data_IF_796059561326
#
_entry.id   IF_796059561326
#
_cell.length_a   1.000
_cell.length_b   1.000
_cell.length_c   1.000
_cell.angle_alpha   90.00
_cell.angle_beta   90.00
_cell.angle_gamma   90.00
#
_symmetry.space_group_name_H-M   'P 1'
#
loop_
_entity.id
_entity.type
_entity.pdbx_description
1 polymer ?
#
# COMPACT_ATOMS: atom_id res chain seq x y z
N UNK A 1 -23.80 15.16 -1.32
CA UNK A 1 -24.28 14.46 0.12
C UNK A 1 -24.31 13.37 -1.02
N UNK A 2 -25.02 12.28 0.04
CA UNK A 2 -25.47 10.84 0.18
C UNK A 2 -26.63 11.07 -0.71
N UNK A 3 -26.43 10.20 -1.82
CA UNK A 3 -27.90 9.89 -2.50
C UNK A 3 -29.12 8.82 -1.62
N UNK A 4 -30.15 8.88 -1.60
CA UNK A 4 -31.06 7.85 -0.93
C UNK A 4 -31.01 6.68 -1.25
N UNK A 5 -30.33 6.03 -2.00
CA UNK A 5 -29.77 4.64 -2.82
C UNK A 5 -28.14 4.29 -1.70
N UNK A 6 -27.67 5.53 -1.50
CA UNK A 6 -26.23 5.40 -0.93
C UNK A 6 -26.60 4.62 0.66
N UNK A 7 -27.80 5.25 1.45
CA UNK A 7 -28.06 5.21 2.58
C UNK A 7 -29.03 3.83 2.54
N UNK A 8 -28.98 3.30 1.81
CA UNK A 8 -29.76 1.67 2.10
C UNK A 8 -29.20 1.16 2.90
N UNK A 9 -29.84 0.52 4.09
CA UNK A 9 -29.15 -0.11 5.36
C UNK A 9 -29.27 -1.79 4.76
N UNK A 10 -28.43 -2.35 5.49
CA UNK A 10 -27.75 -3.69 5.19
C UNK A 10 -28.54 -4.44 5.83
N UNK A 11 -28.17 -6.34 5.95
CA UNK A 11 -28.57 -7.20 7.03
C UNK A 11 -27.66 -6.58 8.47
N UNK A 12 -26.87 -6.20 8.37
CA UNK A 12 -25.52 -5.88 9.28
C UNK A 12 -26.02 -4.29 9.68
N UNK A 13 -27.00 -3.83 9.60
CA UNK A 13 -27.58 -2.33 10.47
C UNK A 13 -26.78 -1.19 9.49
N UNK A 14 -25.65 -1.47 9.06
CA UNK A 14 -24.87 -0.32 7.96
C UNK A 14 -25.26 0.12 6.48
N UNK A 15 -24.63 1.62 6.40
CA UNK A 15 -25.39 1.84 5.12
C UNK A 15 -24.91 1.16 4.23
N UNK A 16 -25.22 0.74 2.63
CA UNK A 16 -24.26 0.44 1.69
C UNK A 16 -22.57 1.39 1.16
N UNK A 17 -22.99 2.68 1.12
CA UNK A 17 -21.86 3.38 1.71
C UNK A 17 -20.83 3.11 2.27
N UNK A 18 -21.09 3.06 4.05
CA UNK A 18 -20.33 2.34 4.74
C UNK A 18 -19.60 1.11 4.76
N UNK A 19 -20.05 0.31 4.24
CA UNK A 19 -19.12 -1.07 3.48
C UNK A 19 -18.64 -0.78 2.50
N UNK A 20 -18.50 0.04 1.27
CA UNK A 20 -17.79 0.26 0.09
C UNK A 20 -17.08 1.27 1.03
N UNK A 21 -17.06 1.90 1.57
CA UNK A 21 -16.04 2.98 2.48
C UNK A 21 -14.92 1.76 3.13
N UNK A 22 -15.64 0.88 3.82
CA UNK A 22 -14.82 -0.50 4.76
C UNK A 22 -14.27 -1.27 3.92
N UNK A 23 -14.54 -1.35 2.74
CA UNK A 23 -13.74 -2.52 1.98
C UNK A 23 -12.51 -1.41 0.58
N UNK A 24 -12.77 -0.29 0.53
CA UNK A 24 -11.90 0.70 0.27
C UNK A 24 -10.91 1.11 0.98
N UNK A 25 -11.18 1.18 1.86
CA UNK A 25 -9.95 1.42 2.69
C UNK A 25 -9.45 0.05 3.40
N UNK A 26 -9.81 -0.94 3.13
CA UNK A 26 -8.88 -2.31 3.63
C UNK A 26 -8.01 -2.82 2.08
N UNK A 27 -8.19 -2.09 0.65
CA UNK A 27 -7.71 -1.98 -0.27
C UNK A 27 -6.59 -1.20 -0.21
N UNK A 28 -6.61 -0.04 0.65
CA UNK A 28 -5.89 1.07 0.60
C UNK A 28 -4.69 0.22 1.48
N UNK A 29 -5.18 -0.20 2.93
CA UNK A 29 -4.54 -0.50 3.66
C UNK A 29 -3.25 -1.63 3.11
N UNK A 30 -3.78 -2.54 2.07
CA UNK A 30 -2.87 -3.46 1.70
C UNK A 30 -1.73 -2.61 0.72
N UNK A 31 -1.99 -1.72 0.42
CA UNK A 31 -0.94 -0.77 -0.81
C UNK A 31 0.51 -0.23 0.50
N UNK A 32 -0.47 -0.22 1.28
CA UNK A 32 0.71 0.50 2.72
C UNK A 32 1.48 -0.43 3.56
N UNK A 33 0.86 -1.27 4.46
CA UNK A 33 0.98 -2.56 5.04
C UNK A 33 1.69 -3.72 4.11
N UNK A 34 2.47 -4.44 4.93
CA UNK A 34 2.87 -5.79 4.23
C UNK A 34 2.03 -6.77 5.14
N UNK A 35 2.07 -6.25 6.56
CA UNK A 35 0.71 -7.22 7.23
C UNK A 35 0.58 -5.88 8.49
N UNK A 36 -0.58 -7.27 8.37
CA UNK A 36 -1.63 -6.08 9.75
C UNK A 36 -2.20 -7.05 10.61
N UNK A 37 -2.25 -6.91 12.13
CA UNK A 37 -3.35 -7.43 12.59
C UNK A 37 -4.57 -7.37 12.58
N UNK A 38 -5.27 -8.23 12.74
CA UNK A 38 -7.03 -7.70 12.92
C UNK A 38 -7.76 -6.69 14.02
N UNK A 39 -6.88 -6.82 15.19
CA UNK A 39 -7.01 -5.21 16.26
C UNK A 39 -6.83 -4.37 15.58
N UNK A 40 -5.64 -3.72 15.23
CA UNK A 40 -5.18 -2.77 14.26
C UNK A 40 -6.32 -2.65 12.96
N UNK A 41 -6.09 -3.56 12.15
CA UNK A 41 -7.22 -3.32 11.05
C UNK A 41 -8.49 -3.22 11.39
N UNK A 42 -9.04 -3.06 12.34
CA UNK A 42 -10.17 -3.29 12.73
C UNK A 42 -10.70 -1.80 13.01
N UNK A 43 -9.72 -0.97 14.36
CA UNK A 43 -9.24 0.05 14.18
C UNK A 43 -8.48 1.03 12.92
N UNK A 44 -8.76 0.70 12.06
CA UNK A 44 -8.21 1.43 10.98
C UNK A 44 -9.35 1.57 10.52
N UNK A 45 -10.37 0.66 10.60
CA UNK A 45 -11.84 0.05 9.22
C UNK A 45 -13.06 0.81 10.05
N UNK A 46 -12.92 0.87 11.49
CA UNK A 46 -13.70 1.39 12.34
C UNK A 46 -15.07 0.61 12.75
N UNK A 47 -14.20 -0.74 12.86
CA UNK A 47 -14.94 -2.10 12.91
C UNK A 47 -14.08 -2.78 14.05
N UNK A 48 -15.34 -3.92 14.70
CA UNK A 48 -14.49 -4.99 15.47
C UNK A 48 -13.55 -5.85 14.98
N UNK A 49 -12.53 -6.12 15.98
CA UNK A 49 -11.73 -7.57 14.59
C UNK A 49 -12.23 -8.59 14.18
N UNK A 50 -13.03 -8.81 14.50
CA UNK A 50 -13.86 -10.40 14.09
C UNK A 50 -14.52 -10.17 12.69
N UNK A 51 -14.82 -8.56 12.97
CA UNK A 51 -15.63 -8.01 11.54
C UNK A 51 -14.35 -7.55 10.32
N UNK A 52 -13.37 -6.90 10.92
CA UNK A 52 -12.44 -6.74 9.94
C UNK A 52 -12.01 -8.16 9.34
N UNK A 53 -11.96 -9.02 10.14
CA UNK A 53 -11.05 -10.58 9.37
C UNK A 53 -12.43 -10.86 8.27
N UNK A 54 -13.89 -10.66 8.88
CA UNK A 54 -14.79 -11.48 7.67
C UNK A 54 -15.22 -10.59 6.58
N UNK A 55 -14.74 -9.17 6.68
CA UNK A 55 -14.50 -8.34 5.06
C UNK A 55 -13.16 -8.55 4.32
N UNK A 56 -11.89 -9.42 5.23
CA UNK A 56 -10.83 -9.67 4.25
C UNK A 56 -11.18 -10.79 3.78
N UNK A 57 -11.24 -11.84 4.39
CA UNK A 57 -11.70 -12.90 4.12
C UNK A 57 -13.13 -12.83 3.05
N UNK A 58 -13.85 -11.94 2.92
CA UNK A 58 -14.89 -11.83 1.36
C UNK A 58 -14.03 -11.14 0.49
N UNK A 59 -13.31 -10.53 0.83
CA UNK A 59 -12.43 -9.42 -0.05
C UNK A 59 -11.67 -10.12 -1.29
N UNK A 60 -10.95 -11.66 -0.42
CA UNK A 60 -9.61 -12.03 -0.45
C UNK A 60 -10.07 -13.51 -1.39
N UNK A 61 -11.76 -13.67 -0.55
CA UNK A 61 -12.67 -14.77 -1.54
C UNK A 61 -13.54 -14.60 -3.08
N UNK A 62 -13.54 -13.01 -3.43
CA UNK A 62 -14.33 -12.47 -4.42
C UNK A 62 -12.90 -11.59 -5.08
N UNK A 63 -11.36 -12.37 -4.99
CA UNK A 63 -10.54 -11.99 -5.63
C UNK A 63 -9.77 -10.78 -6.15
N UNK A 64 -10.77 -9.57 -4.58
CA UNK A 64 -10.21 -8.20 -4.97
C UNK A 64 -9.82 -7.87 -4.08
N UNK A 65 -9.37 -8.52 -3.25
CA UNK A 65 -7.92 -8.22 -2.34
C UNK A 65 -6.81 -9.27 -2.44
N UNK A 66 -5.50 -9.41 -3.19
CA UNK A 66 -4.53 -10.26 -2.98
C UNK A 66 -4.00 -10.30 -1.45
N UNK A 67 -4.37 -11.20 -0.53
CA UNK A 67 -4.07 -11.50 0.25
C UNK A 67 -4.14 -12.76 1.28
N UNK A 68 -3.06 -13.23 2.34
CA UNK A 68 -3.53 -14.42 3.27
C UNK A 68 -3.61 -14.63 4.41
N UNK A 69 -4.76 -14.82 5.20
CA UNK A 69 -5.21 -14.67 6.48
C UNK A 69 -4.61 -16.20 7.00
N UNK A 70 -3.79 -15.57 8.40
CA UNK A 70 -3.56 -16.56 8.84
C UNK A 70 -4.29 -16.44 10.54
N UNK A 71 -5.56 -17.14 10.69
CA UNK A 71 -6.27 -16.93 11.75
C UNK A 71 -6.05 -17.60 13.19
N UNK A 72 -5.01 -18.04 13.20
CA UNK A 72 -4.21 -18.70 14.40
C UNK A 72 -3.30 -17.51 14.91
N UNK A 73 -2.70 -16.57 14.18
CA UNK A 73 -1.55 -15.59 14.83
C UNK A 73 -2.38 -14.45 14.63
N UNK A 74 -4.16 -14.78 14.50
CA UNK A 74 -4.72 -13.26 13.79
C UNK A 74 -3.76 -12.27 12.98
N UNK A 75 -3.13 -12.43 11.82
CA UNK A 75 -3.02 -11.22 11.10
C UNK A 75 -3.16 -11.84 9.65
N UNK A 76 -3.24 -10.67 8.53
CA UNK A 76 -3.08 -10.75 7.32
C UNK A 76 -1.85 -10.33 6.96
N UNK A 77 -1.28 -11.03 5.62
CA UNK A 77 -0.42 -11.58 4.99
C UNK A 77 -0.89 -10.34 3.53
N UNK A 78 -0.37 -9.15 3.52
CA UNK A 78 -0.80 -8.94 1.80
C UNK A 78 0.20 -9.10 0.97
N UNK A 79 -0.59 -9.74 -0.27
CA UNK A 79 0.72 -10.29 -1.41
C UNK A 79 1.05 -9.24 -2.08
N UNK A 80 2.29 -8.74 -1.71
CA UNK A 80 3.47 -8.14 -2.46
C UNK A 80 3.65 -9.03 -4.07
N UNK A 81 3.44 -8.90 -5.25
CA UNK A 81 4.05 -9.25 -6.22
C UNK A 81 5.30 -9.39 -6.32
N UNK A 82 5.65 -10.73 -5.98
CA UNK A 82 7.10 -11.10 -6.06
C UNK A 82 8.26 -10.82 -7.27
N UNK A 83 7.59 -11.13 -8.87
CA UNK A 83 7.69 -10.57 -9.79
C UNK A 83 8.27 -9.25 -9.78
N UNK A 84 7.35 -8.02 -9.33
CA UNK A 84 7.47 -6.78 -9.30
C UNK A 84 8.76 -6.64 -7.85
N UNK A 85 8.76 -7.17 -7.40
CA UNK A 85 9.72 -7.08 -6.40
C UNK A 85 11.34 -6.65 -6.91
N UNK A 86 11.68 -7.73 -7.99
CA UNK A 86 13.06 -7.63 -8.65
C UNK A 86 13.11 -6.67 -9.65
N UNK A 87 12.06 -6.05 -10.67
CA UNK A 87 11.55 -5.08 -11.00
C UNK A 87 11.70 -3.82 -10.28
N UNK A 88 11.15 -3.78 -8.92
CA UNK A 88 11.16 -2.57 -8.37
C UNK A 88 12.18 -2.50 -7.91
N UNK A 89 13.26 -3.50 -7.70
CA UNK A 89 14.67 -3.62 -6.88
C UNK A 89 15.34 -2.52 -8.17
N UNK A 90 15.04 -3.06 -9.61
CA UNK A 90 16.21 -2.77 -10.69
C UNK A 90 16.09 -1.08 -10.86
N UNK A 91 14.35 -0.74 -10.69
CA UNK A 91 14.07 0.44 -10.78
C UNK A 91 14.53 1.38 -9.76
N UNK A 92 14.88 0.72 -8.55
CA UNK A 92 15.42 1.26 -7.40
C UNK A 92 17.12 1.80 -7.58
N UNK A 93 17.64 0.73 -8.11
CA UNK A 93 19.15 1.26 -8.64
C UNK A 93 19.51 2.16 -9.72
N UNK A 94 18.46 2.14 -10.80
CA UNK A 94 18.36 2.94 -11.98
C UNK A 94 18.50 3.99 -11.28
N UNK A 95 16.88 4.67 -10.37
CA UNK A 95 17.13 5.75 -9.31
C UNK A 95 18.01 6.81 -8.69
N UNK A 96 18.61 5.62 -7.88
CA UNK A 96 19.90 5.71 -6.88
C UNK A 96 20.98 6.66 -7.70
N UNK A 97 21.07 5.72 -9.25
CA UNK A 97 22.25 6.16 -10.32
C UNK A 97 21.43 7.74 -10.42
N UNK A 98 20.48 7.70 -11.13
CA UNK A 98 19.95 8.96 -11.73
C UNK A 98 19.87 10.06 -10.77
N UNK A 99 19.75 9.87 -9.05
CA UNK A 99 20.04 10.90 -8.09
C UNK A 99 21.73 11.14 -8.00
N UNK A 100 22.39 10.35 -8.09
CA UNK A 100 23.92 10.79 -8.36
C UNK A 100 24.47 11.04 -9.65
N UNK A 101 23.97 11.33 -10.51
CA UNK A 101 24.56 11.55 -11.84
C UNK A 101 24.00 13.21 -11.41
N UNK A 102 22.44 13.36 -11.13
CA UNK A 102 22.39 14.63 -11.06
C UNK A 102 22.93 15.69 -9.91
N UNK A 103 23.09 14.85 -8.85
CA UNK A 103 24.53 16.02 -7.84
C UNK A 103 25.65 16.28 -8.87
N UNK A 104 25.76 14.93 -9.73
CA UNK A 104 26.97 15.17 -9.98
C UNK A 104 27.25 16.28 -11.22
N UNK A 105 26.19 16.55 -11.69
CA UNK A 105 26.01 17.60 -12.76
C UNK A 105 26.02 18.59 -11.95
N UNK A 106 24.79 18.58 -10.84
CA UNK A 106 24.79 20.06 -9.81
C UNK A 106 26.31 20.56 -9.62
N UNK A 107 26.66 19.82 -9.24
CA UNK A 107 28.20 20.00 -8.42
C UNK A 107 29.45 20.63 -9.67
N UNK A 108 28.96 19.82 -10.64
CA UNK A 108 29.92 20.37 -11.80
C UNK A 108 29.52 21.69 -12.38
N UNK A 109 28.17 22.32 -12.15
CA UNK A 109 27.58 23.67 -12.68
C UNK A 109 28.06 24.42 -12.08
N UNK A 110 27.76 24.28 -10.33
CA UNK A 110 28.35 25.13 -9.51
C UNK A 110 29.87 25.63 -9.23
N UNK A 111 30.67 24.11 -9.30
CA UNK A 111 32.09 24.98 -9.00
C UNK A 111 32.84 23.85 -10.54
N UNK A 112 33.08 24.78 -11.30
CA UNK A 112 33.85 24.10 -12.82
C UNK A 112 35.24 23.63 -12.52
N UNK A 113 35.97 24.41 -11.30
CA UNK A 113 37.35 24.46 -10.74
C UNK A 113 37.45 23.01 -10.54
N UNK A 114 36.34 22.25 -9.74
CA UNK A 114 36.49 20.86 -9.39
C UNK A 114 36.00 19.90 -10.14
N UNK A 115 35.36 20.21 -11.22
CA UNK A 115 35.19 19.44 -12.32
C UNK A 115 36.42 19.02 -12.75
N UNK A 116 37.27 20.54 -13.43
CA UNK A 116 38.03 20.61 -14.05
C UNK A 116 39.65 19.30 -13.55
N UNK A 117 39.57 19.56 -12.37
CA UNK A 117 40.76 18.74 -11.57
C UNK A 117 40.01 17.17 -11.58
N UNK A 118 38.75 17.32 -11.93
CA UNK A 118 38.17 15.39 -11.58
C UNK A 118 38.89 14.87 -12.76
N UNK A 119 38.63 15.60 -14.01
CA UNK A 119 38.53 14.98 -15.24
C UNK A 119 40.62 14.91 -15.46
N UNK A 120 41.47 15.36 -14.92
CA UNK A 120 42.72 15.10 -15.10
C UNK A 120 43.37 14.13 -14.41
N UNK A 121 42.46 13.15 -13.73
CA UNK A 121 43.25 11.70 -12.80
C UNK A 121 42.59 11.09 -14.56
#
# INVERSE_FOLDING_TARGET
FLKPHHRAIMRDGRTVFDNAMTQHNLLSASKLYFNISFAELGVLLGVDPERAEEIAAQMAAEDRLPATIDQVNEVINFQSDSAAAVEQWDAQIAAACQSVSLVAEDIARRHPDVAAAAARR
#
